data_IF_437239134786
#
_entry.id   IF_437239134786
#
_cell.length_a   1.000
_cell.length_b   1.000
_cell.length_c   1.000
_cell.angle_alpha   90.00
_cell.angle_beta   90.00
_cell.angle_gamma   90.00
#
_symmetry.space_group_name_H-M   'P 1'
#
loop_
_entity.id
_entity.type
_entity.pdbx_description
1 polymer ?
#
# COMPACT_ATOMS: atom_id res chain seq x y z
N UNK A 9 10.80 23.10 16.56
CA UNK A 9 11.10 21.97 17.44
C UNK A 9 10.54 20.69 16.83
N UNK A 10 9.26 20.73 16.46
CA UNK A 10 8.59 19.58 15.88
C UNK A 10 9.15 19.26 14.49
N UNK A 11 10.11 20.05 14.03
CA UNK A 11 10.78 19.72 12.79
C UNK A 11 11.71 18.54 13.04
N UNK A 12 12.27 18.47 14.25
CA UNK A 12 13.05 17.30 14.65
C UNK A 12 12.15 16.05 14.65
N UNK A 13 10.85 16.26 14.87
CA UNK A 13 9.89 15.18 14.70
C UNK A 13 10.16 14.44 13.41
N UNK A 14 10.34 15.17 12.31
CA UNK A 14 10.63 14.48 11.07
C UNK A 14 11.89 13.67 11.26
N UNK A 15 12.91 14.29 11.84
CA UNK A 15 14.19 13.64 12.06
C UNK A 15 14.15 12.24 12.64
N UNK A 16 13.21 11.96 13.54
CA UNK A 16 13.10 10.60 14.10
C UNK A 16 12.35 9.63 13.18
N UNK A 17 11.36 10.13 12.46
CA UNK A 17 10.51 9.26 11.65
C UNK A 17 11.32 8.69 10.48
N UNK A 18 11.92 9.59 9.71
CA UNK A 18 12.85 9.21 8.64
C UNK A 18 13.99 8.44 9.31
N UNK A 19 14.31 8.84 10.54
CA UNK A 19 15.32 8.13 11.30
C UNK A 19 14.83 6.73 11.45
N UNK A 20 13.55 6.63 11.80
CA UNK A 20 12.91 5.39 12.16
C UNK A 20 12.80 4.46 10.98
N UNK A 21 12.33 4.99 9.86
CA UNK A 21 12.15 4.16 8.68
C UNK A 21 13.38 3.28 8.51
N UNK A 22 14.55 3.90 8.59
CA UNK A 22 15.81 3.17 8.48
C UNK A 22 16.03 2.17 9.63
N UNK A 23 15.83 2.62 10.87
CA UNK A 23 16.11 1.80 12.04
C UNK A 23 15.28 0.53 11.99
N UNK A 24 13.98 0.73 11.79
CA UNK A 24 13.02 -0.37 11.69
C UNK A 24 13.34 -1.23 10.47
N UNK A 25 13.76 -0.60 9.38
CA UNK A 25 14.14 -1.37 8.20
C UNK A 25 15.40 -2.18 8.48
N UNK A 26 16.43 -1.51 8.99
CA UNK A 26 17.62 -2.19 9.48
C UNK A 26 17.63 -3.38 10.45
N UNK A 27 16.97 -3.23 11.59
CA UNK A 27 16.46 -4.31 12.45
C UNK A 27 14.93 -4.26 12.61
N UNK A 28 14.31 -5.42 12.80
CA UNK A 28 12.87 -5.50 12.99
C UNK A 28 12.32 -4.53 14.03
N UNK A 29 10.99 -4.46 14.15
CA UNK A 29 10.37 -3.54 15.10
C UNK A 29 10.39 -4.08 16.52
N UNK A 30 10.35 -5.40 16.66
CA UNK A 30 10.41 -6.03 17.97
C UNK A 30 11.78 -5.89 18.62
N UNK A 31 12.82 -5.93 17.80
CA UNK A 31 14.19 -5.88 18.31
C UNK A 31 14.74 -4.45 18.42
N UNK A 32 14.16 -3.52 17.69
CA UNK A 32 14.57 -2.12 17.81
C UNK A 32 14.06 -1.49 19.12
N UNK A 33 14.89 -0.63 19.71
CA UNK A 33 14.59 0.01 21.00
C UNK A 33 14.71 1.52 20.85
N UNK A 34 14.23 2.24 21.85
CA UNK A 34 13.86 3.65 21.78
C UNK A 34 15.12 4.52 21.83
N UNK A 35 16.16 4.04 22.52
CA UNK A 35 17.45 4.73 22.49
C UNK A 35 18.07 4.76 21.09
N UNK A 36 18.29 3.57 20.52
CA UNK A 36 18.74 3.38 19.14
C UNK A 36 18.07 4.29 18.09
N UNK A 37 16.84 4.71 18.36
CA UNK A 37 16.18 5.67 17.50
C UNK A 37 16.89 7.00 17.65
N UNK A 38 16.94 7.52 18.87
CA UNK A 38 17.65 8.77 19.15
C UNK A 38 19.07 8.77 18.57
N UNK A 39 19.73 7.61 18.58
CA UNK A 39 21.05 7.48 17.98
C UNK A 39 21.02 7.85 16.49
N UNK A 40 20.35 7.03 15.69
CA UNK A 40 20.24 7.30 14.26
C UNK A 40 19.63 8.68 13.96
N UNK A 41 18.75 9.15 14.84
CA UNK A 41 18.06 10.42 14.63
C UNK A 41 18.99 11.58 14.87
N UNK A 42 19.95 11.37 15.78
CA UNK A 42 20.88 12.41 16.16
C UNK A 42 20.44 13.11 17.43
N UNK A 43 19.23 12.80 17.88
CA UNK A 43 18.65 13.52 19.00
C UNK A 43 19.04 12.86 20.33
N UNK A 44 18.64 13.47 21.45
CA UNK A 44 18.87 12.89 22.77
C UNK A 44 17.72 11.95 23.15
N UNK A 45 18.03 10.93 23.94
CA UNK A 45 17.03 9.92 24.33
C UNK A 45 15.78 10.57 24.93
N UNK A 46 15.96 11.70 25.62
CA UNK A 46 14.85 12.44 26.20
C UNK A 46 13.98 13.11 25.14
N UNK A 47 14.63 13.73 24.16
CA UNK A 47 13.91 14.42 23.08
C UNK A 47 12.90 13.49 22.44
N UNK A 48 13.39 12.38 21.89
CA UNK A 48 12.54 11.38 21.29
C UNK A 48 11.37 11.09 22.22
N UNK A 49 11.68 10.78 23.48
CA UNK A 49 10.64 10.48 24.47
C UNK A 49 9.64 11.62 24.61
N UNK A 50 10.14 12.85 24.55
CA UNK A 50 9.28 14.01 24.68
C UNK A 50 8.10 13.90 23.73
N UNK A 51 8.40 13.67 22.45
CA UNK A 51 7.38 13.66 21.41
C UNK A 51 6.51 12.41 21.42
N UNK A 52 7.05 11.33 21.97
CA UNK A 52 6.40 10.04 21.88
C UNK A 52 6.56 9.24 23.16
N UNK A 53 5.60 8.37 23.44
CA UNK A 53 5.61 7.55 24.65
C UNK A 53 6.40 6.24 24.48
N UNK A 54 6.00 5.47 23.47
CA UNK A 54 6.57 4.15 23.20
C UNK A 54 7.21 4.14 21.82
N UNK A 55 8.09 3.18 21.57
CA UNK A 55 8.56 2.97 20.21
C UNK A 55 7.35 2.61 19.36
N UNK A 56 6.43 1.83 19.91
CA UNK A 56 5.25 1.46 19.16
C UNK A 56 4.56 2.73 18.71
N UNK A 57 4.50 3.71 19.60
CA UNK A 57 3.89 4.98 19.28
C UNK A 57 4.64 5.66 18.12
N UNK A 58 5.95 5.76 18.26
CA UNK A 58 6.74 6.39 17.22
C UNK A 58 6.41 5.70 15.91
N UNK A 59 6.03 4.44 16.01
CA UNK A 59 5.91 3.62 14.81
C UNK A 59 4.61 3.85 14.06
N UNK A 60 3.51 3.86 14.80
CA UNK A 60 2.22 4.23 14.27
C UNK A 60 2.34 5.60 13.62
N UNK A 61 3.01 6.52 14.31
CA UNK A 61 3.21 7.87 13.79
C UNK A 61 4.00 7.87 12.49
N UNK A 62 5.04 7.05 12.40
CA UNK A 62 5.79 6.94 11.14
C UNK A 62 4.92 6.42 10.00
N UNK A 63 3.99 5.53 10.33
CA UNK A 63 3.10 4.94 9.34
C UNK A 63 2.08 5.94 8.82
N UNK A 64 1.68 6.89 9.67
CA UNK A 64 0.68 7.86 9.27
C UNK A 64 1.26 8.82 8.25
N UNK A 65 2.33 9.49 8.64
CA UNK A 65 3.04 10.36 7.72
C UNK A 65 3.09 9.71 6.34
N UNK A 66 3.43 8.42 6.31
CA UNK A 66 3.60 7.72 5.04
C UNK A 66 2.31 7.29 4.32
N UNK A 67 1.17 7.28 5.01
CA UNK A 67 -0.09 7.02 4.30
C UNK A 67 -0.69 8.31 3.77
N UNK A 68 -0.35 9.43 4.41
CA UNK A 68 -0.72 10.73 3.89
C UNK A 68 -0.01 10.99 2.58
N UNK A 69 0.97 10.13 2.27
CA UNK A 69 1.76 10.27 1.06
C UNK A 69 1.23 9.42 -0.09
N UNK A 70 0.27 8.54 0.20
CA UNK A 70 -0.39 7.78 -0.85
C UNK A 70 -1.35 8.69 -1.59
N UNK A 71 -1.16 8.81 -2.91
CA UNK A 71 -2.01 9.66 -3.74
C UNK A 71 -3.44 9.18 -3.69
N UNK A 72 -4.36 10.08 -3.36
CA UNK A 72 -5.78 9.73 -3.39
C UNK A 72 -6.41 10.07 -4.74
N UNK A 73 -6.93 9.05 -5.44
CA UNK A 73 -7.46 9.32 -6.78
C UNK A 73 -8.79 10.05 -6.62
N UNK A 74 -9.24 10.74 -7.67
CA UNK A 74 -10.51 11.44 -7.58
C UNK A 74 -11.69 10.54 -7.95
N UNK A 75 -12.31 9.94 -6.94
CA UNK A 75 -13.43 9.03 -7.15
C UNK A 75 -14.50 9.64 -8.04
N UNK A 76 -14.58 10.97 -8.03
CA UNK A 76 -15.62 11.67 -8.77
C UNK A 76 -15.07 12.54 -9.88
N UNK A 77 -14.50 11.90 -10.90
CA UNK A 77 -14.02 12.63 -12.07
C UNK A 77 -14.72 12.10 -13.31
N UNK A 78 -14.95 12.99 -14.26
CA UNK A 78 -15.70 12.64 -15.46
C UNK A 78 -14.86 11.79 -16.42
N UNK A 79 -14.62 10.55 -16.01
CA UNK A 79 -13.91 9.57 -16.81
C UNK A 79 -14.56 8.23 -16.53
N UNK A 80 -14.13 7.17 -17.23
CA UNK A 80 -14.67 5.85 -16.88
C UNK A 80 -14.19 5.43 -15.49
N UNK A 81 -14.99 4.66 -14.77
CA UNK A 81 -14.59 4.28 -13.43
C UNK A 81 -13.33 3.42 -13.49
N UNK A 82 -13.19 2.64 -14.55
CA UNK A 82 -12.01 1.80 -14.70
C UNK A 82 -10.78 2.65 -15.00
N UNK A 83 -10.99 3.84 -15.54
CA UNK A 83 -9.86 4.74 -15.75
C UNK A 83 -9.36 5.18 -14.40
N UNK A 84 -10.28 5.39 -13.47
CA UNK A 84 -9.90 5.70 -12.08
C UNK A 84 -9.27 4.49 -11.39
N UNK A 85 -9.92 3.33 -11.51
CA UNK A 85 -9.39 2.10 -10.94
C UNK A 85 -7.93 1.87 -11.36
N UNK A 86 -7.69 1.87 -12.66
CA UNK A 86 -6.33 1.67 -13.15
C UNK A 86 -5.34 2.74 -12.68
N UNK A 87 -5.67 4.01 -12.86
CA UNK A 87 -4.69 5.03 -12.48
C UNK A 87 -4.20 4.78 -11.06
N UNK A 88 -5.13 4.67 -10.12
CA UNK A 88 -4.77 4.38 -8.73
C UNK A 88 -3.90 3.12 -8.60
N UNK A 89 -4.34 2.00 -9.16
CA UNK A 89 -3.56 0.77 -9.09
C UNK A 89 -2.17 0.94 -9.66
N UNK A 90 -2.04 1.86 -10.60
CA UNK A 90 -0.77 2.11 -11.24
C UNK A 90 0.05 3.15 -10.47
N UNK A 91 -0.61 4.18 -9.96
CA UNK A 91 0.05 5.09 -9.06
C UNK A 91 0.55 4.42 -7.80
N UNK A 92 -0.38 3.84 -7.04
CA UNK A 92 -0.05 3.04 -5.88
C UNK A 92 0.98 1.91 -6.05
N UNK A 93 0.86 1.08 -7.08
CA UNK A 93 1.87 0.04 -7.24
C UNK A 93 3.23 0.71 -7.30
N UNK A 94 3.28 1.80 -8.05
CA UNK A 94 4.49 2.59 -8.24
C UNK A 94 5.16 2.93 -6.92
N UNK A 95 4.35 3.42 -5.99
CA UNK A 95 4.80 3.89 -4.68
C UNK A 95 5.32 2.75 -3.80
N UNK A 96 4.83 1.54 -4.07
CA UNK A 96 5.25 0.36 -3.34
C UNK A 96 6.63 -0.10 -3.77
N UNK A 97 7.05 0.30 -4.97
CA UNK A 97 8.28 -0.26 -5.54
C UNK A 97 9.22 0.79 -6.13
N UNK A 98 8.89 2.06 -5.91
CA UNK A 98 9.81 3.17 -6.16
C UNK A 98 10.36 3.40 -4.75
N UNK A 99 11.26 4.39 -4.56
CA UNK A 99 12.11 4.36 -3.36
C UNK A 99 11.92 5.51 -2.37
N UNK A 100 10.67 5.97 -2.19
CA UNK A 100 10.28 6.96 -1.19
C UNK A 100 10.03 6.38 0.21
N UNK A 101 9.38 7.16 1.05
CA UNK A 101 9.11 6.69 2.41
C UNK A 101 8.09 5.56 2.38
N UNK A 102 7.00 5.74 1.64
CA UNK A 102 5.95 4.73 1.54
C UNK A 102 6.47 3.32 1.27
N UNK A 103 7.40 3.15 0.33
CA UNK A 103 7.86 1.79 0.01
C UNK A 103 8.59 1.21 1.22
N UNK A 104 9.43 2.02 1.85
CA UNK A 104 10.06 1.64 3.11
C UNK A 104 9.02 1.12 4.11
N UNK A 105 8.19 2.03 4.63
CA UNK A 105 7.12 1.65 5.55
C UNK A 105 6.48 0.29 5.24
N UNK A 106 5.92 0.13 4.04
CA UNK A 106 5.28 -1.14 3.71
C UNK A 106 6.21 -2.33 3.89
N UNK A 107 7.46 -2.20 3.44
CA UNK A 107 8.41 -3.28 3.62
C UNK A 107 8.64 -3.54 5.12
N UNK A 108 8.79 -2.46 5.89
CA UNK A 108 8.79 -2.57 7.34
C UNK A 108 7.59 -3.37 7.83
N UNK A 109 6.40 -2.94 7.42
CA UNK A 109 5.15 -3.45 7.96
C UNK A 109 4.88 -4.91 7.67
N UNK A 110 5.24 -5.35 6.47
CA UNK A 110 4.86 -6.67 6.03
C UNK A 110 5.93 -7.71 6.37
N UNK A 111 7.18 -7.33 6.17
CA UNK A 111 8.28 -8.27 6.33
C UNK A 111 8.92 -8.18 7.71
N UNK A 112 9.37 -6.97 8.07
CA UNK A 112 10.11 -6.72 9.31
C UNK A 112 9.22 -6.39 10.53
N UNK A 113 8.03 -6.97 10.62
CA UNK A 113 7.16 -6.71 11.77
C UNK A 113 6.55 -8.01 12.30
N UNK A 114 7.03 -8.42 13.48
CA UNK A 114 6.65 -9.70 14.08
C UNK A 114 5.18 -9.72 14.44
N UNK A 115 4.63 -10.92 14.62
CA UNK A 115 3.21 -11.07 14.92
C UNK A 115 2.91 -11.09 16.41
N UNK A 116 3.84 -10.57 17.21
CA UNK A 116 3.68 -10.50 18.66
C UNK A 116 2.37 -9.84 19.05
N UNK A 117 2.03 -9.93 20.33
CA UNK A 117 0.85 -9.26 20.86
C UNK A 117 1.13 -7.75 20.99
N UNK A 118 2.40 -7.38 20.98
CA UNK A 118 2.78 -5.98 21.14
C UNK A 118 2.46 -5.24 19.85
N UNK A 119 2.79 -5.87 18.73
CA UNK A 119 2.59 -5.29 17.41
C UNK A 119 1.14 -5.35 16.96
N UNK A 120 0.22 -5.52 17.90
CA UNK A 120 -1.20 -5.60 17.55
C UNK A 120 -1.66 -4.36 16.79
N UNK A 121 -1.35 -3.17 17.33
CA UNK A 121 -1.76 -1.89 16.73
C UNK A 121 -1.18 -1.72 15.33
N UNK A 122 0.00 -2.29 15.12
CA UNK A 122 0.66 -2.25 13.83
C UNK A 122 -0.12 -3.13 12.89
N UNK A 123 -0.38 -4.34 13.36
CA UNK A 123 -1.14 -5.30 12.61
C UNK A 123 -2.45 -4.67 12.19
N UNK A 124 -3.17 -4.10 13.14
CA UNK A 124 -4.46 -3.50 12.85
C UNK A 124 -4.32 -2.43 11.77
N UNK A 125 -3.37 -1.52 11.96
CA UNK A 125 -3.19 -0.42 11.01
C UNK A 125 -3.10 -0.98 9.60
N UNK A 126 -2.11 -1.83 9.38
CA UNK A 126 -1.99 -2.65 8.18
C UNK A 126 -3.28 -3.17 7.54
N UNK A 127 -4.03 -3.96 8.28
CA UNK A 127 -5.27 -4.50 7.75
C UNK A 127 -6.18 -3.38 7.33
N UNK A 128 -6.17 -2.30 8.10
CA UNK A 128 -6.92 -1.12 7.73
C UNK A 128 -6.56 -0.71 6.31
N UNK A 129 -5.26 -0.65 6.03
CA UNK A 129 -4.79 -0.36 4.68
C UNK A 129 -5.40 -1.38 3.72
N UNK A 130 -5.14 -2.66 3.98
CA UNK A 130 -5.67 -3.72 3.14
C UNK A 130 -7.17 -3.54 2.87
N UNK A 131 -7.96 -3.27 3.91
CA UNK A 131 -9.41 -3.13 3.73
C UNK A 131 -9.77 -1.83 3.01
N UNK A 132 -9.20 -0.71 3.45
CA UNK A 132 -9.45 0.55 2.76
C UNK A 132 -9.30 0.27 1.27
N UNK A 133 -8.19 -0.36 0.91
CA UNK A 133 -7.93 -0.72 -0.48
C UNK A 133 -8.96 -1.65 -1.10
N UNK A 134 -9.01 -2.90 -0.64
CA UNK A 134 -9.94 -3.89 -1.19
C UNK A 134 -11.32 -3.30 -1.45
N UNK A 135 -11.74 -2.38 -0.59
CA UNK A 135 -13.06 -1.77 -0.71
C UNK A 135 -13.07 -0.73 -1.82
N UNK A 136 -11.99 0.02 -1.95
CA UNK A 136 -11.88 1.00 -3.02
C UNK A 136 -12.07 0.33 -4.37
N UNK A 137 -11.32 -0.73 -4.63
CA UNK A 137 -11.53 -1.51 -5.84
C UNK A 137 -12.99 -1.93 -5.97
N UNK A 138 -13.55 -2.52 -4.92
CA UNK A 138 -14.94 -2.97 -4.99
C UNK A 138 -15.89 -1.84 -5.36
N UNK A 139 -15.49 -0.60 -5.07
CA UNK A 139 -16.35 0.54 -5.37
C UNK A 139 -16.27 0.80 -6.86
N UNK A 140 -15.05 0.94 -7.36
CA UNK A 140 -14.83 1.18 -8.78
C UNK A 140 -15.51 0.17 -9.70
N UNK A 141 -15.24 -1.12 -9.51
CA UNK A 141 -15.89 -2.10 -10.38
C UNK A 141 -17.42 -1.99 -10.27
N UNK A 142 -17.93 -1.86 -9.04
CA UNK A 142 -19.37 -1.65 -8.87
C UNK A 142 -19.89 -0.57 -9.80
N UNK A 143 -19.30 0.61 -9.70
CA UNK A 143 -19.72 1.72 -10.53
C UNK A 143 -19.73 1.42 -12.00
N UNK A 144 -18.62 0.88 -12.49
CA UNK A 144 -18.49 0.54 -13.90
C UNK A 144 -19.75 -0.17 -14.39
N UNK A 145 -20.17 -1.25 -13.73
CA UNK A 145 -21.38 -1.94 -14.20
C UNK A 145 -22.57 -0.97 -14.19
N UNK A 146 -22.80 -0.33 -13.04
CA UNK A 146 -23.88 0.65 -12.89
C UNK A 146 -23.80 1.74 -13.94
N UNK A 147 -22.57 2.10 -14.30
CA UNK A 147 -22.32 3.18 -15.24
C UNK A 147 -22.37 2.62 -16.65
N UNK A 148 -22.76 1.36 -16.77
CA UNK A 148 -22.84 0.70 -18.06
C UNK A 148 -21.51 0.25 -18.66
N UNK A 149 -20.38 0.67 -18.08
CA UNK A 149 -19.07 0.24 -18.59
C UNK A 149 -18.79 -1.27 -18.51
N UNK A 150 -19.57 -2.03 -17.74
CA UNK A 150 -19.34 -3.48 -17.60
C UNK A 150 -20.64 -4.29 -17.48
N UNK A 151 -20.60 -5.57 -17.87
CA UNK A 151 -21.84 -6.35 -17.93
C UNK A 151 -22.61 -6.39 -16.61
N UNK A 152 -23.84 -5.90 -16.62
CA UNK A 152 -24.72 -6.17 -15.50
C UNK A 152 -24.80 -7.67 -15.54
N UNK A 153 -24.86 -8.30 -14.37
CA UNK A 153 -24.72 -9.75 -14.29
C UNK A 153 -23.24 -10.12 -14.38
N UNK A 154 -22.38 -9.13 -14.17
CA UNK A 154 -20.99 -9.46 -13.90
C UNK A 154 -20.97 -9.88 -12.45
N UNK A 155 -20.29 -11.00 -12.16
CA UNK A 155 -20.12 -11.43 -10.77
C UNK A 155 -19.13 -10.52 -10.10
N UNK A 156 -19.60 -9.44 -9.50
CA UNK A 156 -18.68 -8.48 -8.88
C UNK A 156 -17.62 -9.15 -8.00
N UNK A 157 -18.04 -9.79 -6.92
CA UNK A 157 -17.05 -10.37 -6.02
C UNK A 157 -15.93 -11.09 -6.77
N UNK A 158 -16.25 -12.19 -7.44
CA UNK A 158 -15.20 -12.95 -8.11
C UNK A 158 -14.32 -12.04 -8.94
N UNK A 159 -14.91 -11.01 -9.53
CA UNK A 159 -14.15 -10.07 -10.36
C UNK A 159 -13.02 -9.40 -9.58
N UNK A 160 -13.34 -8.78 -8.46
CA UNK A 160 -12.30 -8.22 -7.62
C UNK A 160 -11.25 -9.28 -7.32
N UNK A 161 -11.69 -10.43 -6.80
CA UNK A 161 -10.73 -11.47 -6.48
C UNK A 161 -9.78 -11.61 -7.67
N UNK A 162 -10.32 -11.50 -8.88
CA UNK A 162 -9.50 -11.60 -10.08
C UNK A 162 -8.49 -10.45 -10.17
N UNK A 163 -8.97 -9.21 -10.17
CA UNK A 163 -8.07 -8.05 -10.22
C UNK A 163 -7.06 -8.04 -9.05
N UNK A 164 -7.59 -8.17 -7.84
CA UNK A 164 -6.78 -8.16 -6.64
C UNK A 164 -5.69 -9.24 -6.72
N UNK A 165 -6.04 -10.46 -7.14
CA UNK A 165 -5.00 -11.47 -7.40
C UNK A 165 -3.97 -10.96 -8.39
N UNK A 166 -4.43 -10.49 -9.54
CA UNK A 166 -3.50 -10.15 -10.61
C UNK A 166 -2.48 -9.14 -10.09
N UNK A 167 -2.98 -8.08 -9.46
CA UNK A 167 -2.11 -7.09 -8.85
C UNK A 167 -1.01 -7.76 -8.04
N UNK A 168 -1.41 -8.35 -6.91
CA UNK A 168 -0.49 -9.09 -6.04
C UNK A 168 0.53 -9.94 -6.80
N UNK A 169 0.05 -10.77 -7.71
CA UNK A 169 0.89 -11.44 -8.69
C UNK A 169 2.01 -10.62 -9.34
N UNK A 170 1.71 -9.47 -9.95
CA UNK A 170 2.79 -8.70 -10.57
C UNK A 170 3.62 -7.98 -9.51
N UNK A 171 2.96 -7.57 -8.42
CA UNK A 171 3.67 -7.03 -7.27
C UNK A 171 4.82 -7.97 -6.90
N UNK A 172 4.52 -9.24 -6.72
CA UNK A 172 5.55 -10.21 -6.42
C UNK A 172 6.57 -10.47 -7.53
N UNK A 173 6.34 -9.98 -8.74
CA UNK A 173 7.31 -10.24 -9.80
C UNK A 173 8.24 -9.04 -9.99
N UNK A 174 7.79 -7.89 -9.51
CA UNK A 174 8.65 -6.73 -9.44
C UNK A 174 9.62 -6.96 -8.27
N UNK A 175 9.06 -7.08 -7.07
CA UNK A 175 9.79 -7.60 -5.93
C UNK A 175 9.10 -8.91 -5.67
N UNK A 176 9.79 -10.03 -5.88
CA UNK A 176 11.21 -10.05 -6.10
C UNK A 176 11.54 -11.08 -7.19
N UNK A 177 11.73 -10.60 -8.42
CA UNK A 177 12.35 -11.37 -9.51
C UNK A 177 12.88 -10.35 -10.51
N UNK A 178 13.55 -10.83 -11.56
CA UNK A 178 14.07 -9.93 -12.59
C UNK A 178 13.22 -9.97 -13.86
N UNK A 179 12.03 -10.55 -13.76
CA UNK A 179 11.16 -10.76 -14.92
C UNK A 179 10.66 -9.49 -15.59
N UNK A 180 10.43 -8.45 -14.80
CA UNK A 180 10.04 -7.17 -15.37
C UNK A 180 11.12 -6.15 -15.13
N UNK A 181 12.38 -6.60 -15.16
CA UNK A 181 13.51 -5.70 -14.96
C UNK A 181 13.77 -4.74 -16.12
N UNK A 182 13.44 -5.20 -17.32
CA UNK A 182 13.38 -4.38 -18.52
C UNK A 182 12.09 -3.56 -18.35
N UNK A 183 11.59 -2.95 -19.43
CA UNK A 183 10.47 -2.00 -19.32
C UNK A 183 9.43 -2.57 -18.36
N UNK A 184 9.22 -1.94 -17.20
CA UNK A 184 8.29 -2.59 -16.27
C UNK A 184 6.94 -1.90 -16.40
N UNK A 185 6.93 -0.57 -16.41
CA UNK A 185 5.74 0.21 -16.12
C UNK A 185 4.73 0.22 -17.26
N UNK A 186 5.20 0.30 -18.50
CA UNK A 186 4.25 0.18 -19.59
C UNK A 186 3.77 -1.26 -19.62
N UNK A 187 4.67 -2.20 -19.34
CA UNK A 187 4.25 -3.59 -19.35
C UNK A 187 3.20 -3.91 -18.31
N UNK A 188 3.45 -3.59 -17.04
CA UNK A 188 2.45 -3.89 -16.02
C UNK A 188 1.13 -3.33 -16.50
N UNK A 189 1.16 -2.09 -16.99
CA UNK A 189 -0.05 -1.42 -17.44
C UNK A 189 -0.76 -2.26 -18.49
N UNK A 190 0.01 -2.82 -19.41
CA UNK A 190 -0.57 -3.74 -20.38
C UNK A 190 -1.28 -4.87 -19.64
N UNK A 191 -0.60 -5.49 -18.70
CA UNK A 191 -1.22 -6.60 -17.99
C UNK A 191 -2.50 -6.15 -17.31
N UNK A 192 -2.44 -5.00 -16.64
CA UNK A 192 -3.64 -4.53 -15.95
C UNK A 192 -4.78 -4.32 -16.92
N UNK A 193 -4.50 -3.65 -18.04
CA UNK A 193 -5.54 -3.37 -19.04
C UNK A 193 -6.14 -4.67 -19.49
N UNK A 194 -5.26 -5.61 -19.85
CA UNK A 194 -5.68 -6.95 -20.27
C UNK A 194 -6.46 -7.65 -19.17
N UNK A 195 -6.22 -7.26 -17.93
CA UNK A 195 -6.95 -7.85 -16.83
C UNK A 195 -8.35 -7.29 -16.86
N UNK A 196 -8.44 -5.99 -17.12
CA UNK A 196 -9.72 -5.29 -17.15
C UNK A 196 -10.60 -5.74 -18.33
N UNK A 197 -9.99 -6.04 -19.47
CA UNK A 197 -10.78 -6.56 -20.58
C UNK A 197 -11.51 -7.82 -20.15
N UNK A 198 -10.82 -8.71 -19.45
CA UNK A 198 -11.42 -10.00 -19.20
C UNK A 198 -12.68 -9.80 -18.38
N UNK A 199 -12.71 -8.80 -17.52
CA UNK A 199 -13.97 -8.53 -16.82
C UNK A 199 -15.01 -8.20 -17.86
N UNK A 200 -14.61 -7.41 -18.84
CA UNK A 200 -15.53 -6.88 -19.84
C UNK A 200 -16.07 -7.96 -20.74
N UNK A 201 -15.20 -8.84 -21.22
CA UNK A 201 -15.57 -9.74 -22.29
C UNK A 201 -15.34 -11.20 -21.97
N UNK A 202 -15.44 -11.59 -20.71
CA UNK A 202 -15.17 -12.98 -20.42
C UNK A 202 -16.30 -13.60 -19.66
N UNK A 203 -16.97 -14.57 -20.32
CA UNK A 203 -18.05 -15.46 -19.89
C UNK A 203 -17.88 -15.86 -18.43
N UNK A 204 -16.73 -16.44 -18.11
CA UNK A 204 -16.52 -17.11 -16.83
C UNK A 204 -16.57 -16.18 -15.62
N UNK A 205 -16.69 -14.88 -15.86
CA UNK A 205 -16.79 -13.92 -14.76
C UNK A 205 -18.20 -13.39 -14.53
N UNK A 206 -19.14 -13.73 -15.41
CA UNK A 206 -20.54 -13.43 -15.13
C UNK A 206 -21.01 -14.45 -14.13
N UNK A 207 -22.16 -14.18 -13.50
CA UNK A 207 -22.84 -15.14 -12.63
C UNK A 207 -23.91 -15.96 -13.37
N UNK A 208 -24.21 -17.14 -12.81
CA UNK A 208 -25.39 -17.95 -13.16
C UNK A 208 -25.79 -17.99 -14.64
N UNK A 209 -25.15 -17.39 -15.51
#
# INVERSE_FOLDING_TARGET
>A
MARKTKEESQKTRDGILDAAERVFLEKGVGTTAMADLADAAGVSRGAVYGHYKNKIEVCLAMCDRAFGQIEVPDENARVPALDILLRAGMGFLRQCCEPGSVQRVLEILYLKCERSDENEPLLRRRELLEKQGQRFGLRQIRRAVERGELPARLDVELASIYLQSLWDGICGTLAWTERLRDDPWNRAERMFRAGLDSLRSSPYLLLADA
#
